data_IF_869471319240
#
_entry.id   IF_869471319240
#
_cell.length_a   1.000
_cell.length_b   1.000
_cell.length_c   1.000
_cell.angle_alpha   90.00
_cell.angle_beta   90.00
_cell.angle_gamma   90.00
#
_symmetry.space_group_name_H-M   'P 1'
#
loop_
_entity.id
_entity.type
_entity.pdbx_description
1 polymer ?
#
# COMPACT_ATOMS: atom_id res chain seq x y z
N UNK A 1 37.21 -35.09 -60.50
CA UNK A 1 37.49 -33.85 -59.67
C UNK A 1 38.42 -33.16 -59.91
N UNK A 2 37.73 -32.30 -59.52
CA UNK A 2 38.06 -31.49 -58.28
C UNK A 2 36.91 -31.06 -57.47
N UNK A 3 36.48 -31.34 -56.25
CA UNK A 3 36.20 -31.61 -55.25
C UNK A 3 35.54 -29.33 -54.68
N UNK A 4 34.61 -28.98 -54.95
CA UNK A 4 34.62 -28.05 -54.30
C UNK A 4 33.87 -27.89 -52.83
N UNK A 5 34.25 -27.87 -51.93
CA UNK A 5 33.75 -28.14 -50.23
C UNK A 5 32.74 -26.52 -50.42
N UNK A 6 31.54 -26.75 -49.72
CA UNK A 6 30.58 -25.30 -48.87
C UNK A 6 30.85 -26.12 -47.63
N UNK A 7 31.80 -25.50 -46.77
CA UNK A 7 31.73 -25.62 -45.50
C UNK A 7 30.71 -24.67 -44.67
N UNK A 8 30.41 -25.20 -43.37
CA UNK A 8 29.29 -24.62 -43.15
C UNK A 8 30.10 -23.17 -42.58
N UNK A 9 29.08 -21.82 -42.33
CA UNK A 9 29.49 -20.78 -41.78
C UNK A 9 27.87 -19.75 -41.90
N UNK A 10 27.48 -20.02 -40.72
CA UNK A 10 26.38 -19.09 -40.47
C UNK A 10 25.15 -19.49 -40.26
N UNK A 11 24.70 -19.65 -39.38
CA UNK A 11 23.31 -19.09 -38.67
C UNK A 11 23.16 -17.65 -38.17
N UNK A 12 22.22 -16.94 -39.36
CA UNK A 12 21.58 -15.33 -38.51
C UNK A 12 20.38 -15.66 -38.63
N UNK A 13 19.09 -15.40 -37.91
CA UNK A 13 17.67 -15.16 -38.42
C UNK A 13 17.19 -16.44 -37.49
N UNK A 14 17.10 -16.47 -36.02
CA UNK A 14 15.94 -16.91 -35.51
C UNK A 14 15.68 -15.72 -34.38
N UNK A 15 16.50 -14.84 -33.72
CA UNK A 15 16.16 -13.46 -32.74
C UNK A 15 15.59 -12.48 -33.08
N UNK A 16 14.87 -12.60 -34.65
CA UNK A 16 14.48 -11.49 -35.11
C UNK A 16 12.84 -11.47 -35.96
N UNK A 17 12.03 -12.83 -35.93
CA UNK A 17 11.11 -13.32 -36.11
C UNK A 17 10.38 -13.47 -34.89
N UNK A 18 10.74 -14.19 -33.60
CA UNK A 18 9.62 -14.03 -32.53
C UNK A 18 9.43 -12.48 -32.13
N UNK A 19 10.08 -11.94 -32.43
CA UNK A 19 10.34 -10.23 -31.69
C UNK A 19 9.46 -9.47 -32.89
N UNK A 20 9.24 -9.63 -34.10
CA UNK A 20 8.01 -9.35 -34.66
C UNK A 20 6.88 -9.71 -34.85
N UNK A 21 6.02 -10.53 -34.40
CA UNK A 21 4.80 -11.68 -34.51
C UNK A 21 4.93 -11.18 -32.15
N UNK A 22 4.49 -9.98 -31.85
CA UNK A 22 3.35 -9.74 -30.46
C UNK A 22 2.03 -9.46 -31.71
N UNK A 23 1.33 -10.50 -31.80
CA UNK A 23 -0.19 -9.91 -31.48
C UNK A 23 -0.42 -9.18 -30.85
N UNK A 24 -0.25 -8.01 -30.95
CA UNK A 24 -1.39 -6.74 -30.60
C UNK A 24 -2.68 -7.08 -29.93
N UNK A 25 -2.27 -7.30 -28.55
CA UNK A 25 -3.11 -7.57 -27.17
C UNK A 25 -2.79 -6.44 -26.48
N UNK A 26 -1.71 -5.61 -26.75
CA UNK A 26 -0.95 -4.40 -26.01
C UNK A 26 -1.36 -2.88 -26.59
N UNK A 27 -1.59 -2.69 -27.19
CA UNK A 27 -2.22 -1.61 -28.20
C UNK A 27 -3.05 -0.64 -27.26
N UNK A 28 -3.05 -0.58 -25.83
CA UNK A 28 -3.91 0.26 -25.39
C UNK A 28 -2.56 0.84 -24.09
N UNK A 29 -1.82 0.48 -23.58
CA UNK A 29 -1.27 0.87 -22.91
C UNK A 29 -0.02 1.53 -22.72
N UNK A 30 0.77 1.93 -24.36
CA UNK A 30 2.18 2.27 -24.21
C UNK A 30 2.21 3.88 -25.04
N UNK A 31 0.99 4.34 -25.68
CA UNK A 31 1.02 5.37 -25.71
C UNK A 31 1.24 7.04 -24.80
N UNK A 32 1.42 6.69 -23.83
CA UNK A 32 1.46 7.64 -22.99
C UNK A 32 3.00 8.09 -22.41
N UNK A 33 3.81 7.57 -22.22
CA UNK A 33 4.96 7.60 -21.40
C UNK A 33 6.25 7.86 -22.13
N UNK A 34 6.13 8.59 -23.34
CA UNK A 34 7.02 8.97 -24.25
C UNK A 34 6.75 10.39 -24.53
N UNK A 35 6.18 11.27 -24.03
CA UNK A 35 6.35 12.70 -24.36
C UNK A 35 6.68 13.69 -23.02
N UNK A 36 8.04 13.31 -22.02
CA UNK A 36 8.73 14.06 -21.43
C UNK A 36 9.88 13.88 -21.04
N UNK A 37 10.27 14.54 -22.00
CA UNK A 37 12.06 14.51 -21.99
C UNK A 37 12.77 15.04 -22.96
N UNK A 38 12.45 15.97 -23.27
CA UNK A 38 12.97 17.11 -23.97
C UNK A 38 12.79 18.68 -24.52
N UNK A 39 13.71 19.43 -23.46
CA UNK A 39 13.22 20.56 -23.81
C UNK A 39 13.69 21.74 -22.79
N UNK A 40 14.94 21.99 -21.92
CA UNK A 40 15.26 23.13 -21.46
C UNK A 40 15.56 23.90 -22.32
N UNK A 41 14.68 25.24 -22.39
CA UNK A 41 15.46 26.84 -22.15
C UNK A 41 14.58 27.70 -22.81
N UNK A 42 14.59 28.76 -22.41
CA UNK A 42 13.59 29.73 -21.79
C UNK A 42 13.22 30.89 -22.85
N UNK A 43 12.00 31.79 -22.10
CA UNK A 43 12.00 33.26 -22.47
C UNK A 43 10.16 33.69 -22.71
N UNK A 44 10.17 34.66 -21.17
CA UNK A 44 9.48 35.48 -21.21
C UNK A 44 7.87 36.20 -22.00
N UNK A 45 7.42 36.53 -21.58
CA UNK A 45 5.90 37.19 -21.45
C UNK A 45 4.38 37.28 -22.00
N UNK A 46 3.64 37.22 -21.48
CA UNK A 46 1.93 37.80 -21.19
C UNK A 46 1.04 37.22 -22.19
N UNK A 47 0.27 37.20 -22.85
CA UNK A 47 -1.13 37.72 -22.41
C UNK A 47 -2.47 36.97 -22.03
N UNK A 48 -3.35 37.58 -21.68
CA UNK A 48 -5.27 37.22 -21.49
C UNK A 48 -6.00 36.70 -23.07
N UNK A 49 -6.77 35.46 -23.25
CA UNK A 49 -7.77 35.56 -23.31
C UNK A 49 -8.40 34.52 -23.60
N UNK A 50 -9.88 34.64 -23.49
CA UNK A 50 -10.62 33.19 -23.44
C UNK A 50 -11.31 32.08 -24.59
N UNK A 51 -11.85 31.58 -24.34
CA UNK A 51 -13.00 30.96 -25.44
C UNK A 51 -13.29 29.51 -25.36
N UNK A 52 -14.68 29.33 -24.82
CA UNK A 52 -15.75 28.46 -25.52
C UNK A 52 -15.68 27.02 -24.51
N UNK A 53 -16.77 26.15 -24.02
CA UNK A 53 -16.96 25.55 -23.65
C UNK A 53 -17.57 24.85 -24.81
N UNK A 54 -17.26 23.29 -24.73
CA UNK A 54 -18.01 22.46 -26.08
C UNK A 54 -18.81 21.59 -24.76
N UNK A 55 -19.89 21.43 -24.86
CA UNK A 55 -20.94 20.78 -24.65
C UNK A 55 -20.81 19.39 -25.10
N UNK A 56 -20.38 18.42 -24.89
CA UNK A 56 -21.05 17.46 -25.12
C UNK A 56 -21.85 16.63 -24.49
N UNK A 57 -23.17 15.90 -25.02
CA UNK A 57 -24.24 15.23 -25.19
C UNK A 57 -23.82 13.73 -24.09
N UNK A 58 -24.90 13.32 -23.30
CA UNK A 58 -25.01 12.48 -22.53
C UNK A 58 -24.55 11.14 -23.29
N UNK A 59 -24.13 9.87 -22.79
CA UNK A 59 -24.83 8.88 -22.72
C UNK A 59 -24.61 7.96 -21.46
N UNK A 60 -25.97 8.01 -21.11
CA UNK A 60 -26.72 7.29 -19.64
C UNK A 60 -26.30 6.12 -19.73
N UNK A 61 -25.30 5.30 -19.09
CA UNK A 61 -25.03 3.83 -18.35
C UNK A 61 -25.41 4.48 -16.94
N UNK A 62 -26.22 4.16 -16.30
CA UNK A 62 -26.91 4.04 -15.04
C UNK A 62 -26.18 3.36 -13.86
N UNK A 63 -24.88 4.05 -13.03
CA UNK A 63 -24.73 3.96 -12.07
C UNK A 63 -25.12 3.33 -11.08
N UNK A 64 -25.55 1.80 -11.24
CA UNK A 64 -25.78 0.96 -9.87
C UNK A 64 -25.84 2.38 -8.33
N UNK A 65 -27.23 2.32 -7.90
CA UNK A 65 -27.04 3.46 -6.96
C UNK A 65 -25.90 2.96 -6.27
N UNK A 66 -25.17 4.11 -5.70
CA UNK A 66 -24.34 4.03 -4.55
C UNK A 66 -24.63 3.07 -3.26
N UNK A 67 -23.84 2.18 -2.83
CA UNK A 67 -24.22 1.97 -1.52
C UNK A 67 -24.65 2.75 -0.62
N UNK A 68 -25.53 2.34 0.22
CA UNK A 68 -25.80 3.87 0.79
C UNK A 68 -24.71 4.17 2.20
N UNK A 69 -24.70 5.43 2.25
CA UNK A 69 -23.72 5.66 3.43
C UNK A 69 -24.65 5.50 4.24
N UNK A 70 -23.19 4.64 5.43
CA UNK A 70 -23.46 3.95 6.69
C UNK A 70 -23.83 5.42 7.52
N UNK A 71 -25.36 5.41 8.23
CA UNK A 71 -25.41 6.75 9.23
C UNK A 71 -24.69 6.98 9.66
N UNK A 72 -24.52 8.73 10.02
CA UNK A 72 -23.34 9.11 10.84
C UNK A 72 -22.42 9.53 10.14
N UNK A 73 -22.15 9.16 9.00
CA UNK A 73 -20.70 9.71 8.25
C UNK A 73 -20.61 11.08 7.66
N UNK A 74 -19.92 11.70 7.95
CA UNK A 74 -19.77 13.37 7.46
C UNK A 74 -18.72 12.97 6.40
N UNK A 75 -19.01 12.79 5.42
CA UNK A 75 -17.21 12.16 4.94
C UNK A 75 -16.82 13.25 3.81
N UNK A 76 -15.45 12.93 3.66
CA UNK A 76 -14.78 13.57 2.64
C UNK A 76 -15.16 12.25 1.43
N UNK A 77 -16.31 12.91 0.08
CA UNK A 77 -16.15 12.40 -0.42
C UNK A 77 -15.25 11.65 -1.71
N UNK A 78 -14.04 11.25 -1.58
CA UNK A 78 -12.89 11.03 -2.63
C UNK A 78 -13.54 10.98 -4.21
N UNK A 79 -12.89 11.48 -4.79
CA UNK A 79 -13.02 11.34 -6.17
C UNK A 79 -11.77 10.24 -6.75
N UNK A 80 -11.70 9.37 -6.47
CA UNK A 80 -10.87 8.03 -6.30
C UNK A 80 -11.52 7.30 -6.45
N UNK A 81 -11.14 5.95 -7.55
CA UNK A 81 -11.56 4.77 -7.91
C UNK A 81 -12.70 3.89 -6.60
N UNK A 82 -12.17 4.35 -5.40
CA UNK A 82 -13.15 3.76 -3.98
C UNK A 82 -13.55 4.60 -3.23
N UNK A 83 -14.72 4.53 -2.97
CA UNK A 83 -15.23 5.83 -1.94
C UNK A 83 -14.97 5.57 -0.36
N UNK A 84 -14.01 6.76 0.17
CA UNK A 84 -13.57 6.97 1.49
C UNK A 84 -14.97 7.30 1.80
N UNK A 85 -15.40 6.83 3.24
CA UNK A 85 -15.70 7.56 4.48
C UNK A 85 -15.01 7.66 5.50
N UNK A 86 -14.92 8.70 6.03
CA UNK A 86 -15.03 9.33 7.80
C UNK A 86 -16.00 9.02 8.46
N UNK A 87 -16.17 8.14 9.27
CA UNK A 87 -17.23 8.10 10.61
C UNK A 87 -17.28 9.43 11.09
N UNK A 88 -18.13 9.79 11.41
CA UNK A 88 -18.51 11.59 12.42
C UNK A 88 -18.73 10.46 13.89
N UNK A 89 -18.71 9.50 14.19
CA UNK A 89 -19.86 8.66 15.38
C UNK A 89 -18.51 9.24 16.21
N UNK A 90 -18.28 10.19 16.89
CA UNK A 90 -17.67 11.06 17.63
C UNK A 90 -17.14 12.17 17.14
N UNK A 91 -18.47 13.35 16.91
CA UNK A 91 -17.37 15.04 17.03
C UNK A 91 -16.50 15.37 17.49
N UNK A 92 -16.67 14.16 18.98
CA UNK A 92 -15.42 15.02 20.01
C UNK A 92 -14.09 14.17 20.02
N UNK A 93 -13.69 13.70 18.59
CA UNK A 93 -12.73 13.22 18.17
C UNK A 93 -11.89 14.05 16.93
N UNK A 94 -12.63 15.08 16.71
CA UNK A 94 -12.06 15.55 15.35
C UNK A 94 -11.29 16.62 15.47
N UNK A 95 -11.01 17.47 17.26
CA UNK A 95 -10.19 18.34 17.78
C UNK A 95 -9.27 17.25 18.78
N UNK A 96 -8.29 18.14 19.32
CA UNK A 96 -7.23 17.43 20.25
C UNK A 96 -8.03 17.54 21.66
N UNK A 97 -7.68 16.72 22.42
CA UNK A 97 -7.91 16.45 23.77
C UNK A 97 -6.53 16.19 24.38
N UNK A 98 -7.03 16.73 25.75
CA UNK A 98 -6.10 16.41 27.07
C UNK A 98 -6.71 15.93 27.65
N UNK A 99 -5.73 14.46 28.22
CA UNK A 99 -6.29 13.37 29.06
C UNK A 99 -5.42 13.49 30.30
N UNK A 100 -5.31 14.17 31.21
CA UNK A 100 -4.93 14.52 32.88
C UNK A 100 -5.09 13.28 33.65
N UNK A 101 -4.08 12.77 34.58
CA UNK A 101 -3.76 11.76 35.62
C UNK A 101 -5.46 11.84 35.86
N UNK A 102 -6.02 13.21 36.39
CA UNK A 102 -7.26 13.05 37.39
C UNK A 102 -8.50 12.38 36.59
N UNK A 103 -8.03 12.33 35.68
CA UNK A 103 -9.20 11.28 34.86
C UNK A 103 -9.30 10.11 35.02
N UNK A 104 -7.94 9.52 35.00
CA UNK A 104 -8.24 8.25 35.43
C UNK A 104 -7.99 7.82 37.08
N UNK A 105 -7.26 8.46 38.16
CA UNK A 105 -7.56 8.03 39.34
C UNK A 105 -8.70 8.43 40.09
N UNK A 106 -9.53 9.58 39.28
CA UNK A 106 -10.59 10.42 40.15
C UNK A 106 -11.91 9.30 39.97
N UNK A 107 -12.05 8.79 39.00
CA UNK A 107 -13.37 7.95 38.59
C UNK A 107 -14.46 8.82 37.58
N UNK A 108 -13.91 10.01 37.52
CA UNK A 108 -15.09 10.45 36.42
C UNK A 108 -14.91 10.07 35.09
N UNK A 109 -16.21 8.98 34.96
CA UNK A 109 -16.85 8.74 33.86
C UNK A 109 -17.29 9.69 32.23
N UNK A 110 -15.99 10.35 32.33
CA UNK A 110 -16.40 11.46 31.08
C UNK A 110 -15.88 10.49 30.18
N UNK A 111 -17.09 9.88 29.26
CA UNK A 111 -17.47 9.23 28.24
C UNK A 111 -16.26 8.35 27.91
N UNK A 112 -16.36 6.56 27.99
CA UNK A 112 -15.55 5.71 27.05
C UNK A 112 -15.84 6.06 25.52
N UNK A 113 -15.26 6.77 24.74
CA UNK A 113 -15.65 7.21 23.62
C UNK A 113 -16.08 6.20 22.67
N UNK A 114 -15.15 4.63 22.23
CA UNK A 114 -15.49 3.61 21.61
C UNK A 114 -14.90 2.17 22.07
N UNK A 115 -16.05 1.78 22.88
CA UNK A 115 -15.90 0.73 23.51
C UNK A 115 -16.67 -0.58 22.78
N UNK A 116 -17.69 0.01 21.89
CA UNK A 116 -18.76 -0.85 21.82
C UNK A 116 -18.97 -1.46 19.76
N UNK A 117 -17.50 -1.18 18.99
CA UNK A 117 -17.31 -1.86 17.73
C UNK A 117 -16.44 -2.76 17.42
N UNK A 118 -16.53 -4.07 18.18
CA UNK A 118 -16.21 -5.46 17.97
C UNK A 118 -14.77 -6.05 18.42
N UNK A 119 -15.06 -7.13 19.50
CA UNK A 119 -14.30 -8.19 19.38
C UNK A 119 -13.11 -7.98 20.87
N UNK A 120 -13.62 -8.63 21.63
CA UNK A 120 -13.13 -9.78 22.50
C UNK A 120 -12.04 -8.24 23.80
N UNK A 121 -12.76 -8.43 24.96
CA UNK A 121 -11.54 -8.32 26.37
C UNK A 121 -10.92 -7.05 26.79
N UNK A 122 -10.54 -5.99 25.89
CA UNK A 122 -9.68 -4.90 25.92
C UNK A 122 -9.93 -4.28 27.13
N UNK A 123 -9.34 -4.63 28.36
CA UNK A 123 -8.67 -3.69 29.52
C UNK A 123 -9.23 -2.30 29.63
N UNK A 124 -9.77 -1.54 30.42
CA UNK A 124 -9.97 0.13 30.29
C UNK A 124 -8.39 0.77 30.73
N UNK A 125 -7.80 0.92 29.67
CA UNK A 125 -6.69 1.74 29.65
C UNK A 125 -6.80 2.78 29.62
N UNK A 126 -5.80 3.99 30.03
CA UNK A 126 -5.85 5.27 29.85
C UNK A 126 -6.25 5.97 28.37
N UNK A 127 -6.04 5.24 27.56
CA UNK A 127 -6.32 5.04 26.24
C UNK A 127 -7.84 5.91 25.90
N UNK A 128 -8.69 5.04 26.69
CA UNK A 128 -10.28 4.89 26.62
C UNK A 128 -11.20 6.24 26.84
N UNK A 129 -10.44 7.03 27.65
CA UNK A 129 -11.14 8.11 28.25
C UNK A 129 -10.73 9.10 26.70
N UNK A 130 -11.75 10.36 26.55
CA UNK A 130 -11.76 11.37 25.87
C UNK A 130 -10.80 12.02 26.43
N UNK A 131 -10.65 12.54 27.60
CA UNK A 131 -10.58 13.85 28.12
C UNK A 131 -10.93 15.11 28.02
N UNK A 132 -10.59 16.22 28.21
CA UNK A 132 -11.19 17.96 28.01
C UNK A 132 -10.76 18.45 26.84
N UNK A 133 -11.69 18.63 25.65
CA UNK A 133 -11.46 19.66 24.74
C UNK A 133 -9.95 20.85 24.64
N UNK A 134 -9.20 20.78 23.82
CA UNK A 134 -8.03 21.92 23.60
C UNK A 134 -8.80 23.24 23.46
N UNK A 135 -9.51 24.33 24.12
CA UNK A 135 -9.79 25.20 23.67
C UNK A 135 -9.23 26.76 23.76
N UNK A 136 -8.06 26.41 23.90
CA UNK A 136 -7.22 27.56 24.82
C UNK A 136 -6.00 28.31 23.45
N UNK A 137 -6.41 27.99 22.00
CA UNK A 137 -5.81 27.63 21.03
C UNK A 137 -5.54 28.93 20.10
N UNK A 138 -4.65 30.27 20.28
CA UNK A 138 -5.28 31.26 19.37
C UNK A 138 -4.91 30.52 17.78
N UNK A 139 -4.52 29.34 17.48
CA UNK A 139 -4.66 28.68 16.24
C UNK A 139 -5.59 27.63 16.06
N UNK A 140 -6.85 27.24 15.94
CA UNK A 140 -7.56 26.47 16.45
C UNK A 140 -7.39 24.89 15.17
N UNK A 141 -6.90 25.43 13.90
CA UNK A 141 -6.27 24.27 12.70
C UNK A 141 -5.22 23.66 13.60
N UNK A 142 -4.64 24.53 14.32
CA UNK A 142 -3.56 23.06 14.94
C UNK A 142 -3.95 21.95 15.45
N UNK A 143 -4.66 21.92 16.65
CA UNK A 143 -5.87 21.20 16.78
C UNK A 143 -6.55 20.56 16.43
N UNK A 144 -6.80 20.21 15.20
CA UNK A 144 -7.41 19.95 14.12
C UNK A 144 -6.96 18.00 13.83
N UNK A 145 -7.93 16.99 14.25
CA UNK A 145 -7.54 15.63 14.13
C UNK A 145 -7.22 15.55 12.47
N UNK A 146 -6.00 14.55 12.01
CA UNK A 146 -5.32 14.54 10.73
C UNK A 146 -5.98 13.79 10.12
N UNK A 147 -7.44 13.16 10.77
CA UNK A 147 -7.72 12.17 9.85
C UNK A 147 -9.15 13.17 9.62
N UNK A 148 -9.33 14.41 9.66
CA UNK A 148 -10.68 15.21 8.89
C UNK A 148 -9.70 15.82 7.56
N UNK A 149 -8.65 15.97 7.44
CA UNK A 149 -8.11 17.20 7.01
C UNK A 149 -6.63 16.11 6.25
N UNK A 150 -5.83 15.80 6.68
CA UNK A 150 -4.63 14.97 5.79
C UNK A 150 -4.98 13.73 5.32
N UNK A 151 -4.62 12.80 6.20
CA UNK A 151 -4.85 11.23 6.36
C UNK A 151 -5.99 10.50 4.68
N UNK A 152 -7.08 11.30 4.75
CA UNK A 152 -8.27 10.78 3.91
C UNK A 152 -7.80 11.26 2.66
N UNK A 153 -6.88 12.32 2.21
CA UNK A 153 -6.41 12.93 1.13
C UNK A 153 -5.45 11.95 0.56
N UNK A 154 -4.19 11.67 1.18
CA UNK A 154 -3.06 11.07 1.26
C UNK A 154 -3.35 9.73 1.27
N UNK A 155 -4.49 9.00 1.91
CA UNK A 155 -4.76 7.82 1.46
C UNK A 155 -5.29 7.35 0.40
N UNK A 156 -6.30 8.22 -0.38
CA UNK A 156 -7.13 8.36 -1.59
C UNK A 156 -5.79 8.59 -2.60
N UNK A 157 -4.99 9.60 -2.50
CA UNK A 157 -3.69 9.44 -3.50
C UNK A 157 -2.97 8.07 -3.94
N UNK A 158 -2.79 7.47 -2.24
CA UNK A 158 -2.22 6.26 -2.17
C UNK A 158 -2.47 5.04 -3.20
N UNK A 159 -4.14 4.80 -2.37
CA UNK A 159 -5.13 3.93 -3.15
C UNK A 159 -5.08 3.67 -4.61
N UNK A 160 -4.74 5.47 -5.36
CA UNK A 160 -5.01 5.88 -6.32
C UNK A 160 -3.24 5.10 -7.16
N UNK A 161 -2.60 5.44 -6.63
CA UNK A 161 -1.49 5.12 -7.39
C UNK A 161 -1.31 3.41 -6.95
N UNK A 162 -1.88 2.65 -5.90
CA UNK A 162 -1.28 1.12 -5.81
C UNK A 162 -2.54 0.73 -6.86
N UNK A 163 -3.84 1.32 -7.48
CA UNK A 163 -4.49 0.63 -8.16
C UNK A 163 -4.38 1.21 -9.90
N UNK A 164 -3.43 2.24 -10.24
CA UNK A 164 -3.03 2.43 -11.48
C UNK A 164 -1.71 1.28 -11.29
N UNK A 165 -1.08 0.86 -10.49
CA UNK A 165 0.38 0.23 -10.50
C UNK A 165 -0.25 -1.65 -10.48
N UNK A 166 -1.10 -1.52 -10.56
CA UNK A 166 -1.84 -3.01 -10.74
C UNK A 166 -2.86 -3.34 -11.75
N UNK A 167 -3.68 -2.37 -12.19
CA UNK A 167 -5.01 -2.49 -13.19
C UNK A 167 -4.62 -1.59 -14.57
N UNK A 168 -3.45 -1.07 -14.48
CA UNK A 168 -3.78 0.18 -15.11
C UNK A 168 -4.33 1.54 -15.04
N UNK A 169 -4.57 2.41 -15.95
CA UNK A 169 -5.00 3.68 -15.39
C UNK A 169 -6.74 3.89 -15.89
N UNK A 170 -7.13 2.32 -16.08
CA UNK A 170 -8.63 2.07 -16.29
C UNK A 170 -9.27 1.64 -14.99
N UNK A 171 -8.49 1.34 -13.63
CA UNK A 171 -9.30 0.48 -13.10
C UNK A 171 -10.63 0.51 -12.72
N UNK A 172 -11.36 -0.34 -12.43
CA UNK A 172 -13.18 -0.31 -12.45
C UNK A 172 -13.19 0.22 -11.16
N UNK A 173 -14.22 0.89 -11.20
CA UNK A 173 -14.46 1.67 -9.39
C UNK A 173 -15.32 0.28 -8.50
N UNK A 174 -14.69 0.44 -7.25
CA UNK A 174 -15.04 -0.49 -6.14
C UNK A 174 -16.19 -0.23 -5.77
N UNK A 175 -17.06 -1.14 -5.50
CA UNK A 175 -18.16 -0.90 -4.96
C UNK A 175 -18.22 -0.68 -3.54
N UNK A 176 -17.38 -1.40 -2.65
CA UNK A 176 -17.49 -1.74 -1.50
C UNK A 176 -16.72 -0.22 -0.62
N UNK A 177 -17.42 0.54 -0.41
CA UNK A 177 -16.43 1.66 0.49
C UNK A 177 -15.49 1.60 1.38
N UNK A 178 -14.58 2.03 1.70
CA UNK A 178 -13.53 2.05 2.67
C UNK A 178 -13.71 3.02 3.76
N UNK A 179 -13.84 2.75 4.65
CA UNK A 179 -14.75 3.56 6.30
C UNK A 179 -13.62 3.42 7.17
N UNK A 180 -13.20 4.52 7.65
CA UNK A 180 -11.86 5.21 8.56
C UNK A 180 -12.48 5.93 9.72
N UNK A 181 -12.35 4.97 10.64
CA UNK A 181 -13.02 5.35 12.35
C UNK A 181 -11.66 5.90 12.95
N UNK A 182 -12.24 6.98 13.40
CA UNK A 182 -11.62 7.81 14.54
C UNK A 182 -11.30 7.10 15.57
N UNK A 183 -10.17 6.44 16.27
CA UNK A 183 -10.20 5.84 17.68
C UNK A 183 -9.48 7.04 18.93
N UNK A 184 -8.69 8.22 18.42
CA UNK A 184 -7.95 8.97 18.87
C UNK A 184 -7.28 9.96 18.45
N UNK A 185 -7.33 11.15 18.87
CA UNK A 185 -6.55 12.11 18.79
C UNK A 185 -5.95 13.05 20.12
N UNK A 186 -5.22 12.53 21.01
CA UNK A 186 -5.31 13.21 22.09
C UNK A 186 -3.78 13.49 22.43
N UNK A 187 -3.84 14.24 23.57
CA UNK A 187 -2.48 14.11 24.46
C UNK A 187 -2.67 13.67 25.77
N UNK A 188 -1.83 12.41 25.59
CA UNK A 188 -1.71 11.21 26.91
C UNK A 188 -0.79 12.11 28.14
N UNK A 189 -1.45 12.31 29.21
CA UNK A 189 0.08 12.03 30.25
C UNK A 189 0.88 10.90 29.98
N UNK A 190 2.39 10.90 30.50
CA UNK A 190 2.94 9.63 29.77
C UNK A 190 3.04 8.67 30.99
N UNK A 191 3.11 8.95 32.65
CA UNK A 191 3.70 7.89 33.13
C UNK A 191 1.94 7.65 34.13
N UNK A 192 1.89 7.50 34.95
CA UNK A 192 0.78 7.27 35.82
C UNK A 192 1.81 7.38 37.48
N UNK A 193 2.49 6.94 37.63
CA UNK A 193 3.62 6.93 38.77
C UNK A 193 4.82 7.81 38.28
N UNK A 194 4.90 8.83 37.47
CA UNK A 194 5.92 9.41 37.42
C UNK A 194 6.20 10.59 38.62
N UNK A 195 7.51 10.14 38.76
CA UNK A 195 8.22 11.94 40.07
C UNK A 195 7.84 12.65 39.32
N UNK A 196 8.12 13.83 40.72
CA UNK A 196 7.69 15.24 40.10
C UNK A 196 8.07 16.06 39.33
N UNK A 197 9.39 14.78 38.73
CA UNK A 197 10.09 16.13 37.39
C UNK A 197 9.21 15.28 36.05
N UNK A 198 8.60 14.30 36.15
CA UNK A 198 7.64 13.58 34.87
C UNK A 198 6.13 13.92 35.04
N UNK A 199 5.93 14.49 36.32
CA UNK A 199 4.71 14.84 36.60
C UNK A 199 3.82 15.31 35.32
N UNK A 200 4.30 16.52 34.41
CA UNK A 200 3.99 17.05 33.65
C UNK A 200 4.17 16.60 32.27
N UNK A 201 4.79 15.22 32.05
CA UNK A 201 4.40 15.36 30.42
C UNK A 201 3.79 14.33 29.62
N UNK A 202 3.28 14.71 28.66
CA UNK A 202 2.32 14.67 27.80
C UNK A 202 3.17 13.90 26.61
N UNK A 203 2.51 12.75 25.83
CA UNK A 203 2.60 12.21 24.92
C UNK A 203 1.11 12.44 23.89
N UNK A 204 1.19 12.86 22.17
CA UNK A 204 0.50 12.76 21.32
C UNK A 204 0.55 11.80 20.96
N UNK A 205 -0.83 11.69 21.27
CA UNK A 205 -1.40 9.88 20.50
C UNK A 205 -2.51 10.42 19.44
N UNK A 206 -1.83 9.50 18.07
CA UNK A 206 -3.19 9.05 16.99
C UNK A 206 -3.83 7.84 16.83
N UNK A 207 -4.83 7.61 16.50
CA UNK A 207 -5.31 6.09 16.09
C UNK A 207 -6.25 6.48 15.66
N UNK A 208 -6.74 5.53 14.37
CA UNK A 208 -7.62 5.28 12.95
C UNK A 208 -7.50 3.52 13.35
N UNK A 209 -8.69 3.63 12.85
CA UNK A 209 -9.44 2.17 12.44
C UNK A 209 -9.91 2.65 10.74
N UNK A 210 -9.16 1.48 9.86
CA UNK A 210 -9.35 1.56 8.39
C UNK A 210 -10.42 0.07 8.49
N UNK A 211 -11.21 0.12 8.06
CA UNK A 211 -11.96 -0.80 7.59
C UNK A 211 -12.60 -0.53 6.22
N UNK A 212 -12.76 -1.58 5.43
CA UNK A 212 -13.35 -2.28 4.23
C UNK A 212 -13.74 -3.29 4.16
N UNK A 213 -14.86 -3.40 3.40
CA UNK A 213 -15.59 -4.82 3.07
C UNK A 213 -15.00 -5.79 1.57
N UNK A 214 -14.88 -6.71 2.10
CA UNK A 214 -14.49 -7.41 0.74
C UNK A 214 -15.00 -7.27 -0.72
N UNK A 215 -14.50 -7.03 -1.94
CA UNK A 215 -15.05 -6.92 -2.76
C UNK A 215 -16.22 -7.95 -3.38
N UNK A 216 -17.90 -7.85 -3.58
CA UNK A 216 -17.91 -9.33 -4.06
C UNK A 216 -18.66 -9.87 -2.72
N UNK A 217 -18.38 -9.75 -1.80
CA UNK A 217 -19.09 -10.13 -0.46
C UNK A 217 -20.21 -9.66 -0.39
N UNK A 218 -21.25 -10.76 -0.41
CA UNK A 218 -22.87 -10.11 0.44
C UNK A 218 -22.80 -10.59 1.49
N UNK A 219 -23.39 -10.22 2.16
CA UNK A 219 -24.11 -10.39 3.69
C UNK A 219 -25.84 -11.31 2.92
N UNK A 220 -25.39 -12.64 4.01
CA UNK A 220 -26.47 -13.17 3.74
C UNK A 220 -26.75 -13.11 4.92
N UNK A 221 -28.15 -13.72 5.37
CA UNK A 221 -29.18 -13.91 6.32
C UNK A 221 -28.64 -14.85 7.45
N UNK A 222 -28.03 -15.79 6.99
CA UNK A 222 -27.04 -16.97 7.96
C UNK A 222 -25.68 -16.65 7.84
N UNK A 223 -25.10 -15.54 6.63
CA UNK A 223 -23.48 -15.28 6.80
C UNK A 223 -23.45 -13.81 6.70
N UNK A 224 -22.76 -13.41 8.16
CA UNK A 224 -22.37 -11.50 7.85
C UNK A 224 -20.66 -12.14 7.53
N UNK A 225 -20.11 -11.96 6.20
CA UNK A 225 -18.56 -11.08 6.00
C UNK A 225 -17.83 -10.16 7.00
N UNK A 226 -16.83 -10.77 7.07
CA UNK A 226 -16.04 -9.50 8.25
C UNK A 226 -15.94 -8.54 7.34
N UNK A 227 -15.62 -7.30 7.56
CA UNK A 227 -14.95 -6.42 7.13
C UNK A 227 -13.08 -6.57 7.73
N UNK A 228 -12.83 -6.31 6.54
CA UNK A 228 -11.21 -6.57 6.89
C UNK A 228 -10.20 -5.00 7.47
N UNK A 229 -10.11 -5.28 8.72
CA UNK A 229 -9.74 -4.39 9.60
C UNK A 229 -8.34 -4.34 9.42
N UNK A 230 -8.02 -2.42 9.70
CA UNK A 230 -6.61 -2.44 10.19
C UNK A 230 -6.77 -1.13 11.49
N UNK A 231 -6.30 -1.50 11.80
CA UNK A 231 -5.97 0.02 13.12
C UNK A 231 -4.17 0.70 12.69
N UNK A 232 -3.97 2.00 12.50
CA UNK A 232 -2.86 2.75 12.57
C UNK A 232 -2.72 3.47 14.17
N UNK A 233 -1.44 3.68 14.63
CA UNK A 233 -1.22 4.41 15.47
C UNK A 233 -0.03 4.75 15.62
N UNK A 234 -0.18 6.07 16.21
CA UNK A 234 1.57 7.07 15.98
C UNK A 234 1.49 7.70 18.12
N UNK A 235 2.47 7.36 18.53
CA UNK A 235 2.59 8.15 19.75
C UNK A 235 3.94 8.64 19.27
N UNK A 236 4.26 9.64 20.05
CA UNK A 236 5.05 11.24 20.15
C UNK A 236 6.15 10.75 21.12
N UNK A 237 7.37 11.39 21.02
CA UNK A 237 7.99 11.59 22.03
C UNK A 237 7.08 11.87 23.06
N UNK A 238 7.63 12.13 24.84
CA UNK A 238 6.98 12.55 25.87
C UNK A 238 7.90 14.23 26.17
N UNK A 239 6.74 15.36 26.26
CA UNK A 239 7.17 16.74 26.12
C UNK A 239 6.07 17.36 27.03
N UNK A 240 6.72 18.13 28.22
CA UNK A 240 5.61 18.78 29.08
C UNK A 240 4.80 19.35 28.51
N UNK A 241 3.59 19.87 29.19
CA UNK A 241 2.41 20.72 29.15
C UNK A 241 2.71 21.98 28.06
N UNK A 242 3.11 22.67 29.09
CA UNK A 242 3.89 23.86 28.76
C UNK A 242 4.63 23.79 26.99
N UNK A 243 5.14 22.73 27.03
CA UNK A 243 6.15 22.63 25.79
C UNK A 243 4.92 22.71 24.87
N UNK A 244 3.96 21.57 24.81
CA UNK A 244 2.74 21.27 24.05
C UNK A 244 2.38 22.73 23.38
N UNK A 245 1.69 23.30 24.30
CA UNK A 245 1.27 24.73 24.61
C UNK A 245 1.95 25.80 23.90
N UNK A 246 3.28 26.11 23.95
CA UNK A 246 4.12 26.97 23.48
C UNK A 246 3.99 27.20 22.18
N UNK A 247 4.04 28.54 21.14
CA UNK A 247 3.58 28.48 19.93
C UNK A 247 2.17 28.24 19.57
N UNK A 248 1.32 28.42 20.13
CA UNK A 248 -0.30 27.73 19.79
C UNK A 248 -0.29 26.61 19.37
N UNK A 249 0.37 25.29 20.19
CA UNK A 249 0.57 24.12 19.75
C UNK A 249 0.99 23.88 18.76
N UNK A 250 2.10 24.44 18.03
CA UNK A 250 2.96 24.78 16.64
C UNK A 250 3.57 22.90 16.65
N UNK A 251 3.78 22.27 17.57
CA UNK A 251 4.48 21.44 18.08
C UNK A 251 3.43 19.94 17.50
N UNK A 252 2.16 19.86 17.67
CA UNK A 252 1.29 19.12 17.46
C UNK A 252 0.74 19.50 15.73
N UNK A 253 0.99 20.40 15.18
CA UNK A 253 0.79 20.85 13.72
C UNK A 253 1.73 20.11 13.24
N UNK A 254 3.08 20.21 13.55
CA UNK A 254 4.18 19.39 13.00
C UNK A 254 3.91 18.08 12.81
N UNK A 255 3.33 17.51 14.06
CA UNK A 255 3.50 16.17 14.39
C UNK A 255 2.44 15.54 13.47
N UNK A 256 1.47 16.20 13.51
CA UNK A 256 -0.11 15.68 12.43
C UNK A 256 0.52 15.12 11.33
N UNK A 257 1.64 15.49 10.44
CA UNK A 257 1.78 15.23 9.11
C UNK A 257 2.81 13.84 9.65
N UNK A 258 3.78 14.12 10.37
CA UNK A 258 4.38 12.59 10.94
C UNK A 258 3.30 11.51 11.49
N UNK A 259 2.29 12.05 11.85
CA UNK A 259 1.12 11.16 12.58
C UNK A 259 0.74 9.87 10.75
N UNK A 260 0.36 11.05 10.40
CA UNK A 260 -0.15 10.41 8.96
C UNK A 260 0.67 9.75 8.47
N UNK A 261 1.79 10.60 7.81
CA UNK A 261 2.81 9.43 7.57
C UNK A 261 2.91 8.49 7.47
N UNK A 262 3.22 8.05 9.68
CA UNK A 262 3.39 6.37 9.92
C UNK A 262 1.90 5.76 9.74
N UNK A 263 0.97 6.56 9.70
CA UNK A 263 -0.62 5.70 9.25
C UNK A 263 -0.29 5.19 7.86
N UNK A 264 0.26 5.89 6.95
CA UNK A 264 0.27 5.41 5.49
C UNK A 264 1.42 4.19 5.62
N UNK A 265 2.54 4.48 6.06
CA UNK A 265 3.48 3.11 6.35
C UNK A 265 3.17 2.20 6.39
N UNK A 266 2.07 1.96 7.95
CA UNK A 266 1.58 1.04 8.09
C UNK A 266 0.21 0.35 7.25
N UNK A 267 -0.27 1.35 6.67
CA UNK A 267 -1.23 0.61 5.80
C UNK A 267 -0.56 0.52 4.53
N UNK A 268 -0.24 0.83 3.64
CA UNK A 268 0.55 1.13 1.94
C UNK A 268 0.85 -0.82 1.60
N UNK A 269 1.65 -1.56 2.75
CA UNK A 269 1.93 -2.68 2.46
C UNK A 269 0.16 -4.02 2.68
N UNK A 270 -0.96 -3.19 2.96
CA UNK A 270 -1.63 -4.18 3.32
C UNK A 270 -2.54 -3.45 2.43
N UNK A 271 -2.80 -2.59 1.45
CA UNK A 271 -3.91 -1.91 0.59
C UNK A 271 -4.19 -2.66 -0.67
N UNK A 272 -3.09 -3.51 -1.31
CA UNK A 272 -3.27 -4.41 -2.26
C UNK A 272 -4.27 -5.56 -1.90
N UNK A 273 -4.25 -5.88 -0.22
CA UNK A 273 -5.47 -7.14 0.07
C UNK A 273 -6.83 -6.36 0.50
N UNK A 274 -6.29 -5.17 0.77
CA UNK A 274 -7.84 -4.21 1.35
C UNK A 274 -8.39 -3.98 -0.02
N UNK A 275 -8.18 -3.73 -1.04
CA UNK A 275 -8.43 -3.89 -2.16
C UNK A 275 -8.79 -4.97 -3.38
N UNK A 276 -8.53 -6.12 -2.63
CA UNK A 276 -8.89 -7.14 -3.18
C UNK A 276 -8.13 -7.57 -4.31
N UNK A 277 -6.97 -6.88 -4.68
CA UNK A 277 -6.30 -7.01 -5.87
C UNK A 277 -5.92 -8.53 -6.00
N UNK A 278 -6.21 -9.14 -6.82
CA UNK A 278 -6.07 -11.24 -7.01
C UNK A 278 -4.93 -11.10 -7.60
N UNK A 279 -3.83 -10.82 -6.97
CA UNK A 279 -2.09 -11.13 -7.40
C UNK A 279 -2.39 -12.60 -7.50
N UNK A 280 -2.79 -13.61 -6.84
CA UNK A 280 -3.41 -14.79 -6.80
C UNK A 280 -3.76 -15.27 -8.77
N UNK A 281 -4.85 -15.01 -9.23
CA UNK A 281 -5.13 -14.84 -10.31
C UNK A 281 -3.75 -14.28 -11.45
N UNK A 282 -3.84 -13.17 -11.45
CA UNK A 282 -2.48 -12.48 -12.48
C UNK A 282 -1.28 -13.40 -12.39
N UNK A 283 -0.90 -13.91 -11.31
CA UNK A 283 0.05 -14.81 -11.27
C UNK A 283 -0.31 -16.18 -11.82
N UNK A 284 -1.22 -16.90 -11.81
CA UNK A 284 -1.66 -18.02 -12.57
C UNK A 284 -1.65 -17.43 -14.16
N UNK A 285 -2.35 -16.54 -14.47
CA UNK A 285 -2.29 -15.90 -15.85
C UNK A 285 -1.33 -15.77 -16.55
N UNK A 286 -0.37 -15.02 -15.61
CA UNK A 286 0.93 -14.54 -16.31
C UNK A 286 1.59 -16.24 -16.36
N UNK A 287 1.59 -17.17 -15.57
CA UNK A 287 2.41 -18.07 -15.41
C UNK A 287 1.81 -19.37 -16.72
N UNK A 288 0.25 -18.95 -16.75
CA UNK A 288 -0.28 -19.48 -18.19
C UNK A 288 0.22 -19.40 -19.28
N UNK A 289 -0.01 -17.62 -19.42
CA UNK A 289 0.70 -17.09 -20.78
C UNK A 289 2.18 -17.61 -20.97
N UNK A 290 3.46 -17.56 -20.13
CA UNK A 290 4.71 -17.88 -20.44
C UNK A 290 4.56 -19.42 -20.68
N UNK A 291 3.45 -20.66 -20.12
CA UNK A 291 3.48 -21.57 -19.92
C UNK A 291 2.76 -21.84 -21.63
N UNK A 292 2.38 -20.82 -22.27
CA UNK A 292 1.70 -21.32 -23.65
C UNK A 292 2.56 -20.56 -24.37
N UNK A 293 3.36 -19.94 -24.37
CA UNK A 293 4.43 -19.16 -25.50
C UNK A 293 5.68 -20.32 -25.06
N UNK A 294 5.64 -21.17 -24.38
CA UNK A 294 6.82 -22.37 -23.91
C UNK A 294 6.54 -23.36 -24.78
N UNK A 295 4.76 -23.68 -24.88
CA UNK A 295 4.47 -24.87 -25.81
C UNK A 295 4.06 -24.44 -27.34
N UNK A 296 4.29 -23.01 -27.34
CA UNK A 296 3.73 -22.78 -28.73
C UNK A 296 5.45 -23.11 -29.46
N UNK A 297 6.71 -22.32 -28.94
CA UNK A 297 8.17 -22.40 -28.85
C UNK A 297 8.57 -23.61 -29.29
N UNK A 298 8.26 -24.84 -28.66
CA UNK A 298 8.51 -26.24 -28.18
C UNK A 298 7.98 -26.96 -29.71
N UNK A 299 6.77 -26.60 -29.78
CA UNK A 299 5.71 -27.07 -31.38
C UNK A 299 6.36 -26.61 -32.47
N UNK A 300 7.24 -24.98 -32.50
CA UNK A 300 8.04 -24.88 -33.73
C UNK A 300 9.46 -25.24 -33.51
N UNK A 301 9.95 -25.40 -32.20
CA UNK A 301 11.02 -25.85 -32.46
C UNK A 301 11.24 -27.59 -33.09
N UNK A 302 10.15 -28.45 -32.75
CA UNK A 302 9.77 -29.29 -33.31
C UNK A 302 9.83 -29.59 -34.86
N UNK A 303 9.54 -28.88 -35.33
CA UNK A 303 10.00 -28.51 -36.96
C UNK A 303 11.04 -28.02 -37.48
N UNK A 304 11.98 -28.21 -36.76
CA UNK A 304 13.20 -27.02 -37.40
C UNK A 304 14.49 -28.71 -37.41
N UNK A 305 15.45 -28.36 -38.07
CA UNK A 305 16.62 -28.86 -38.95
C UNK A 305 17.42 -29.27 -37.51
N UNK A 306 16.75 -28.65 -36.10
CA UNK A 306 17.55 -28.84 -34.98
C UNK A 306 16.84 -29.15 -33.62
N UNK A 307 16.19 -29.66 -33.53
CA UNK A 307 15.17 -29.74 -32.19
C UNK A 307 15.70 -29.84 -31.12
N UNK A 308 16.41 -30.19 -31.05
CA UNK A 308 17.25 -30.28 -29.40
C UNK A 308 17.92 -28.79 -29.13
N UNK A 309 18.53 -28.11 -30.20
CA UNK A 309 19.52 -26.77 -29.99
C UNK A 309 18.02 -25.93 -29.67
N UNK A 310 17.39 -25.66 -30.48
CA UNK A 310 15.88 -25.16 -30.89
C UNK A 310 15.21 -24.68 -29.22
N UNK A 311 15.03 -26.33 -28.71
CA UNK A 311 13.86 -26.75 -27.42
C UNK A 311 14.82 -26.04 -25.94
N UNK A 312 16.29 -26.08 -26.11
CA UNK A 312 16.95 -25.49 -25.01
C UNK A 312 16.69 -23.68 -25.12
N UNK A 313 16.84 -23.44 -26.42
CA UNK A 313 16.51 -22.01 -26.61
C UNK A 313 15.00 -21.27 -25.62
N UNK A 314 13.87 -21.77 -26.61
CA UNK A 314 12.58 -21.83 -25.91
C UNK A 314 12.49 -22.22 -24.17
N UNK A 315 13.70 -22.74 -23.80
CA UNK A 315 13.30 -22.92 -22.08
C UNK A 315 14.57 -22.10 -21.51
N UNK A 316 14.58 -21.28 -22.39
CA UNK A 316 15.62 -19.90 -22.03
C UNK A 316 15.16 -18.75 -21.68
N UNK A 317 13.82 -18.30 -22.60
CA UNK A 317 12.91 -17.86 -23.08
C UNK A 317 11.77 -18.02 -22.21
N UNK A 318 11.59 -19.05 -21.59
CA UNK A 318 10.76 -19.48 -20.89
C UNK A 318 10.75 -19.11 -19.25
N UNK A 319 12.27 -19.18 -18.89
CA UNK A 319 12.84 -18.71 -17.74
C UNK A 319 13.18 -17.29 -17.45
N UNK A 320 13.22 -16.76 -18.72
CA UNK A 320 12.98 -15.24 -18.93
C UNK A 320 11.63 -14.39 -18.59
N UNK A 321 10.74 -15.11 -19.22
CA UNK A 321 9.54 -14.69 -19.12
C UNK A 321 8.99 -14.59 -17.21
N UNK A 322 9.32 -15.82 -16.51
CA UNK A 322 9.16 -16.09 -15.50
C UNK A 322 9.81 -15.66 -14.71
N UNK A 323 11.20 -14.78 -15.04
CA UNK A 323 11.84 -14.00 -14.05
C UNK A 323 11.18 -12.29 -14.21
N UNK A 324 10.79 -11.76 -15.84
CA UNK A 324 10.46 -10.75 -16.17
C UNK A 324 8.97 -10.41 -15.49
N UNK A 325 8.11 -11.35 -16.04
CA UNK A 325 6.37 -11.33 -15.79
C UNK A 325 5.55 -11.84 -14.51
N UNK A 326 6.28 -12.89 -14.08
CA UNK A 326 5.47 -14.10 -12.94
C UNK A 326 6.39 -13.38 -11.64
N UNK A 327 7.85 -13.23 -11.81
CA UNK A 327 8.67 -13.66 -10.92
C UNK A 327 7.56 -11.27 -10.06
N UNK A 328 8.33 -10.74 -10.21
CA UNK A 328 7.89 -9.72 -9.86
C UNK A 328 6.47 -9.24 -9.34
N UNK A 329 5.18 -9.86 -10.12
CA UNK A 329 4.20 -10.31 -9.39
C UNK A 329 4.30 -11.15 -8.42
N UNK A 330 5.01 -12.52 -7.94
CA UNK A 330 4.78 -13.15 -7.10
C UNK A 330 5.87 -12.11 -5.85
N UNK A 331 7.13 -11.63 -6.16
CA UNK A 331 7.30 -10.99 -5.02
C UNK A 331 6.74 -9.25 -4.49
N UNK A 332 5.51 -9.33 -5.13
CA UNK A 332 4.83 -8.39 -4.76
C UNK A 332 3.26 -8.65 -3.93
N UNK A 333 3.59 -10.27 -3.71
CA UNK A 333 2.84 -10.76 -2.41
C UNK A 333 3.71 -10.83 -1.17
N UNK A 334 2.33 -10.64 -0.06
CA UNK A 334 3.59 -10.58 1.49
C UNK A 334 4.11 -11.74 1.61
N UNK A 335 3.65 -13.17 0.95
CA UNK A 335 4.61 -14.35 0.84
C UNK A 335 6.10 -14.19 0.39
N UNK A 336 5.61 -13.26 -1.08
CA UNK A 336 6.82 -13.28 -2.16
C UNK A 336 8.10 -11.79 -1.85
N UNK A 337 7.49 -11.18 -0.90
CA UNK A 337 7.86 -10.63 -0.19
C UNK A 337 9.29 -10.63 0.75
N UNK A 338 8.61 -12.15 1.99
CA UNK A 338 9.50 -12.78 2.39
C UNK A 338 11.03 -13.41 1.56
N UNK A 339 10.00 -13.76 0.74
CA UNK A 339 11.18 -14.47 -0.16
C UNK A 339 12.24 -13.51 -0.99
N UNK A 340 11.97 -12.68 -1.54
CA UNK A 340 12.80 -11.64 -2.05
C UNK A 340 13.86 -11.22 -1.06
N UNK A 341 13.00 -11.28 0.25
CA UNK A 341 14.19 -10.63 1.57
C UNK A 341 15.21 -11.43 1.84
N UNK A 342 14.77 -12.86 1.53
CA UNK A 342 15.42 -14.09 1.86
C UNK A 342 16.23 -14.51 0.75
N UNK A 343 15.69 -14.10 -0.25
CA UNK A 343 17.23 -13.96 -1.69
C UNK A 343 18.07 -12.99 -1.91
N UNK A 344 18.03 -11.37 -1.30
CA UNK A 344 18.85 -10.76 -0.94
C UNK A 344 19.84 -11.09 0.10
N UNK A 345 19.31 -11.42 1.21
CA UNK A 345 19.97 -11.92 2.41
C UNK A 345 21.18 -12.60 2.20
N UNK A 346 20.95 -14.08 1.12
CA UNK A 346 21.90 -14.82 0.61
C UNK A 346 22.41 -14.32 -0.29
N UNK A 347 22.05 -13.27 -1.12
CA UNK A 347 23.12 -12.40 -2.26
C UNK A 347 24.28 -11.99 -0.90
N UNK A 348 23.87 -11.10 -0.31
CA UNK A 348 24.71 -10.78 0.23
C UNK A 348 25.42 -11.33 1.24
N UNK A 349 24.92 -12.37 2.13
CA UNK A 349 25.96 -13.50 2.41
C UNK A 349 27.30 -14.17 1.66
N UNK A 350 26.58 -14.43 0.47
CA UNK A 350 27.63 -14.89 -0.95
C UNK A 350 28.61 -13.80 -1.15
N UNK A 351 27.83 -12.88 -1.55
CA UNK A 351 29.13 -11.25 -1.34
C UNK A 351 29.58 -11.33 -0.63
N UNK A 352 29.61 -10.97 0.32
CA UNK A 352 30.96 -11.15 1.72
C UNK A 352 31.77 -12.41 1.61
N UNK A 353 30.76 -13.27 1.74
CA UNK A 353 32.08 -14.81 1.79
C UNK A 353 32.71 -14.57 0.79
N UNK A 354 32.59 -14.04 -0.60
CA UNK A 354 33.68 -13.83 -1.82
C UNK A 354 34.37 -13.12 -2.07
N UNK A 355 33.99 -11.74 -0.75
CA UNK A 355 35.01 -10.52 -0.82
C UNK A 355 36.10 -11.16 0.02
N UNK A 356 35.98 -11.96 1.33
CA UNK A 356 36.79 -12.27 2.59
C UNK A 356 37.27 -13.38 1.73
N UNK A 357 36.98 -15.02 1.20
CA UNK A 357 37.78 -15.44 0.66
C UNK A 357 37.31 -16.14 -0.99
N UNK A 358 37.79 -15.17 -1.92
CA UNK A 358 37.73 -15.80 -3.28
C UNK A 358 37.65 -17.50 -3.32
N UNK A 359 36.84 -17.88 -3.92
CA UNK A 359 36.16 -19.19 -4.46
C UNK A 359 36.22 -20.09 -3.31
N UNK A 360 35.60 -19.71 -2.08
CA UNK A 360 34.87 -20.76 -0.77
C UNK A 360 34.08 -20.10 -0.75
N UNK A 361 33.20 -21.57 -0.86
CA UNK A 361 31.57 -21.48 -0.98
C UNK A 361 31.06 -21.04 0.62
N UNK A 362 30.22 -20.11 1.34
CA UNK A 362 29.70 -19.80 2.68
C UNK A 362 28.94 -21.10 3.36
N UNK A 363 29.59 -21.36 4.18
CA UNK A 363 28.74 -22.39 4.76
C UNK A 363 27.50 -22.55 5.60
N UNK A 364 26.37 -23.69 5.34
CA UNK A 364 25.09 -23.72 5.91
C UNK A 364 25.00 -22.71 6.91
N UNK A 365 25.76 -22.79 7.91
CA UNK A 365 25.52 -21.76 8.88
C UNK A 365 25.44 -20.29 8.86
N UNK A 366 26.21 -19.73 8.27
CA UNK A 366 26.21 -18.02 7.66
C UNK A 366 24.85 -17.57 7.00
N UNK A 367 23.88 -18.80 6.34
CA UNK A 367 22.75 -18.47 6.04
C UNK A 367 21.90 -18.46 6.82
N UNK A 368 21.86 -18.90 8.24
CA UNK A 368 20.52 -19.09 9.72
C UNK A 368 20.35 -17.87 9.89
N UNK A 369 20.83 -16.56 9.77
CA UNK A 369 20.30 -15.62 10.17
C UNK A 369 19.52 -14.78 9.30
N UNK A 370 19.34 -15.29 7.94
CA UNK A 370 18.51 -15.27 6.76
C UNK A 370 17.47 -15.95 6.89
N UNK A 371 17.72 -17.68 7.05
CA UNK A 371 16.67 -18.36 7.21
C UNK A 371 15.82 -18.07 8.43
N UNK A 372 16.28 -17.64 9.59
CA UNK A 372 15.22 -17.13 10.72
C UNK A 372 14.61 -16.24 10.65
N UNK A 373 14.65 -15.13 9.78
CA UNK A 373 14.02 -13.65 9.39
C UNK A 373 12.87 -14.13 8.68
N UNK A 374 13.39 -14.86 7.77
CA UNK A 374 12.66 -15.59 7.00
C UNK A 374 11.41 -16.20 7.57
N UNK A 375 11.62 -17.55 8.29
CA UNK A 375 10.75 -18.02 9.00
C UNK A 375 10.02 -17.45 9.84
N UNK A 376 10.14 -16.31 10.09
CA UNK A 376 9.55 -15.23 11.21
C UNK A 376 8.76 -14.30 10.41
N UNK A 377 8.77 -13.64 9.33
CA UNK A 377 8.81 -12.85 8.14
C UNK A 377 6.89 -14.07 7.66
N UNK A 378 6.97 -15.20 7.14
CA UNK A 378 6.24 -16.18 7.04
C UNK A 378 5.18 -16.49 8.15
N UNK A 379 5.83 -17.09 9.50
CA UNK A 379 5.26 -16.41 10.54
C UNK A 379 3.89 -15.56 10.81
N UNK A 380 4.38 -14.01 10.58
CA UNK A 380 3.60 -13.22 10.71
C UNK A 380 2.72 -12.97 9.80
N UNK A 381 2.92 -12.94 8.82
CA UNK A 381 1.94 -13.32 7.09
C UNK A 381 1.16 -14.21 7.20
N UNK A 382 1.26 -15.32 7.74
CA UNK A 382 0.31 -16.26 8.08
C UNK A 382 -0.91 -15.88 8.84
N UNK A 383 -0.10 -15.51 10.08
CA UNK A 383 -0.77 -14.70 11.49
C UNK A 383 -1.59 -13.68 11.15
N UNK A 384 -1.12 -13.20 10.19
CA UNK A 384 -2.16 -11.97 9.58
C UNK A 384 -3.56 -12.60 8.41
N UNK A 385 -3.41 -13.18 8.06
CA UNK A 385 -4.53 -13.99 7.19
C UNK A 385 -5.56 -14.83 8.10
#
# INVERSE_FOLDING_TARGET
>A
MPRVSCASDHFPCLRSRCAAQRPRIDQSLSTMNATLRTLFLPLFVTAISAVAIPSFAQNSTEPGAPAAAPAGARGFVSKGPVLLYVTSTGEDLTMLHIVRRSHVVGGNIGRVALSVIGGSGQMHGKESYLGDPVTDSGKPQNLVSPLLTDLPKALDEKITAVLAENEGSGATPRKNAMVITPLGWHLLYHELMADQAHEEEYVLRFSARISKRPEGATDTFFRKVPDTVRNCTYVSTPRTLSAWKANDYDAVATLQKVATQTCLDQLTPELPAFLGLDTGAKIKSAKLNCQTEMNLCVAEADTTADPKAAKVECKVEYKQCVSEDVQPLVDSTPLGACKATYASCKTAVKEKAQATNPGIKPEKSEFLPCANAYRACVKTVKEAR
#
